data_IF_098364210641
#
_entry.id   IF_098364210641
#
_cell.length_a   1.000
_cell.length_b   1.000
_cell.length_c   1.000
_cell.angle_alpha   90.00
_cell.angle_beta   90.00
_cell.angle_gamma   90.00
#
_symmetry.space_group_name_H-M   'P 1'
#
loop_
_entity.id
_entity.type
_entity.pdbx_description
1 polymer ?
#
# COMPACT_ATOMS: atom_id res chain seq x y z
N UNK A 1 -29.62 65.07 61.05
CA UNK A 1 -28.79 64.99 59.33
C UNK A 1 -28.48 63.89 58.96
N UNK A 2 -29.08 63.02 57.98
CA UNK A 2 -28.75 61.68 57.47
C UNK A 2 -28.50 61.79 56.25
N UNK A 3 -27.09 61.52 56.02
CA UNK A 3 -26.58 61.17 54.99
C UNK A 3 -27.06 60.03 54.42
N UNK A 4 -27.14 60.00 52.94
CA UNK A 4 -27.93 58.91 51.59
C UNK A 4 -26.43 58.97 51.16
N UNK A 5 -25.70 57.79 51.13
CA UNK A 5 -25.04 57.25 50.60
C UNK A 5 -25.84 56.00 49.30
N UNK A 6 -25.47 56.98 47.83
CA UNK A 6 -25.60 56.20 47.00
C UNK A 6 -24.62 55.39 46.21
N UNK A 7 -24.90 54.10 46.43
CA UNK A 7 -24.01 53.04 45.45
C UNK A 7 -24.17 52.96 43.80
N UNK A 8 -23.32 53.28 43.18
CA UNK A 8 -23.25 53.21 41.77
C UNK A 8 -23.18 51.53 41.14
N UNK A 9 -23.58 51.14 40.80
CA UNK A 9 -23.34 49.59 40.28
C UNK A 9 -22.53 49.84 38.77
N UNK A 10 -21.38 49.09 38.84
CA UNK A 10 -20.59 49.13 37.81
C UNK A 10 -21.39 47.59 36.74
N UNK A 11 -21.66 47.88 35.87
CA UNK A 11 -22.23 46.84 34.85
C UNK A 11 -20.63 46.24 33.61
N UNK A 12 -19.99 45.29 34.41
CA UNK A 12 -19.00 44.78 33.01
C UNK A 12 -19.71 43.88 32.24
N UNK A 13 -19.59 44.71 31.55
CA UNK A 13 -20.16 43.92 30.17
C UNK A 13 -19.49 43.01 29.58
N UNK A 14 -19.05 41.33 29.59
CA UNK A 14 -18.72 40.21 29.21
C UNK A 14 -18.78 40.34 28.38
N UNK A 15 -18.15 40.68 26.94
CA UNK A 15 -17.88 40.42 25.36
C UNK A 15 -17.73 38.80 25.18
N UNK A 16 -18.66 37.80 25.22
CA UNK A 16 -18.27 36.77 24.67
C UNK A 16 -17.90 36.23 23.90
N UNK A 17 -16.04 36.26 22.77
CA UNK A 17 -16.13 35.83 21.93
C UNK A 17 -16.39 34.30 21.80
N UNK A 18 -17.16 33.97 21.00
CA UNK A 18 -17.28 32.84 20.27
C UNK A 18 -16.65 32.89 19.21
N UNK A 19 -16.05 31.20 19.30
CA UNK A 19 -15.37 31.05 18.23
C UNK A 19 -15.17 31.09 16.73
N UNK A 20 -14.48 31.96 15.80
CA UNK A 20 -14.89 32.80 14.86
C UNK A 20 -14.11 30.96 14.27
N UNK A 21 -15.53 30.35 13.10
CA UNK A 21 -14.81 29.53 12.03
C UNK A 21 -14.38 30.33 11.66
N UNK A 22 -13.28 30.21 11.26
CA UNK A 22 -12.62 30.30 9.75
C UNK A 22 -12.92 29.38 9.21
N UNK A 23 -13.76 29.86 7.74
CA UNK A 23 -13.95 29.24 7.07
C UNK A 23 -12.91 29.23 6.28
N UNK A 24 -12.06 27.81 5.84
CA UNK A 24 -11.17 27.61 5.01
C UNK A 24 -11.90 27.90 3.89
N UNK A 25 -10.77 29.12 3.34
CA UNK A 25 -11.19 29.48 1.47
C UNK A 25 -10.54 28.00 1.26
N UNK A 26 -11.72 27.38 0.09
CA UNK A 26 -11.57 26.31 -1.02
C UNK A 26 -10.77 26.24 -1.54
N UNK A 27 -9.48 25.55 -1.29
CA UNK A 27 -8.59 25.12 -1.85
C UNK A 27 -8.64 25.16 -3.76
N UNK A 28 -8.37 26.19 -4.45
CA UNK A 28 -8.75 26.14 -6.08
C UNK A 28 -7.78 24.68 -6.70
N UNK A 29 -8.97 23.52 -6.65
CA UNK A 29 -8.00 22.58 -7.07
C UNK A 29 -7.12 22.73 -8.44
N UNK A 30 -5.87 22.25 -7.68
CA UNK A 30 -4.80 22.31 -8.62
C UNK A 30 -4.83 22.00 -9.69
N UNK A 31 -4.45 22.80 -10.55
CA UNK A 31 -4.79 22.16 -12.39
C UNK A 31 -3.58 20.97 -12.45
N UNK A 32 -4.24 20.17 -12.90
CA UNK A 32 -3.67 18.91 -13.32
C UNK A 32 -1.87 19.05 -14.25
N UNK A 33 -0.88 18.37 -14.55
CA UNK A 33 0.47 19.18 -15.27
C UNK A 33 -0.41 17.95 -16.50
N UNK A 34 -0.39 18.57 -18.25
CA UNK A 34 -1.24 17.39 -18.70
C UNK A 34 -0.13 16.48 -19.40
N UNK A 35 1.24 17.23 -19.10
CA UNK A 35 1.86 15.85 -19.61
C UNK A 35 2.24 14.68 -18.64
N UNK A 36 1.57 14.63 -17.33
CA UNK A 36 1.62 13.94 -16.37
C UNK A 36 0.15 13.24 -16.88
N UNK A 37 -0.89 14.08 -16.69
CA UNK A 37 -2.27 13.57 -17.21
C UNK A 37 -2.09 12.46 -18.55
N UNK A 38 -1.22 13.03 -19.22
CA UNK A 38 -1.27 12.18 -20.78
C UNK A 38 -0.88 10.67 -20.72
N UNK A 39 0.11 10.20 -19.40
CA UNK A 39 0.89 9.31 -18.52
C UNK A 39 -0.13 8.51 -18.35
N UNK A 40 -0.58 9.03 -17.30
CA UNK A 40 -2.02 8.53 -16.13
C UNK A 40 -3.22 8.15 -16.86
N UNK A 41 -3.52 8.86 -17.97
CA UNK A 41 -4.66 8.07 -19.36
C UNK A 41 -4.17 7.25 -19.80
N UNK A 42 -2.89 6.48 -19.93
CA UNK A 42 -2.32 5.25 -20.09
C UNK A 42 -2.86 3.94 -19.34
N UNK A 43 -3.17 4.40 -18.04
CA UNK A 43 -4.09 3.37 -17.37
C UNK A 43 -5.00 2.36 -17.60
N UNK A 44 -5.39 1.50 -18.09
CA UNK A 44 -5.93 0.68 -18.20
C UNK A 44 -6.77 -0.26 -17.16
N UNK A 45 -8.06 -0.03 -17.01
CA UNK A 45 -8.94 -1.11 -15.60
C UNK A 45 -9.13 -2.55 -16.35
N UNK A 46 -9.62 -2.54 -17.99
CA UNK A 46 -9.14 -4.12 -18.10
C UNK A 46 -8.07 -4.87 -17.80
N UNK A 47 -6.75 -4.13 -18.81
CA UNK A 47 -5.33 -4.67 -18.27
C UNK A 47 -5.31 -5.00 -16.37
N UNK A 48 -5.68 -3.56 -15.38
CA UNK A 48 -5.52 -3.97 -14.31
C UNK A 48 -6.15 -5.57 -13.71
N UNK A 49 -7.58 -5.38 -14.10
CA UNK A 49 -8.19 -6.55 -13.69
C UNK A 49 -8.03 -8.22 -14.26
N UNK A 50 -7.26 -8.18 -15.68
CA UNK A 50 -6.09 -9.18 -16.10
C UNK A 50 -4.95 -9.59 -15.69
N UNK A 51 -4.29 -8.80 -14.94
CA UNK A 51 -3.13 -8.81 -14.45
C UNK A 51 -3.81 -9.43 -12.61
N UNK A 52 -3.95 -9.05 -11.95
CA UNK A 52 -4.69 -9.49 -10.80
C UNK A 52 -5.31 -10.84 -11.58
N UNK A 53 -6.35 -11.29 -12.58
CA UNK A 53 -6.55 -12.33 -12.68
C UNK A 53 -5.71 -13.45 -12.96
N UNK A 54 -4.68 -13.28 -13.60
CA UNK A 54 -3.30 -13.88 -13.89
C UNK A 54 -2.87 -14.54 -12.60
N UNK A 55 -2.57 -13.56 -11.74
CA UNK A 55 -2.33 -14.15 -10.31
C UNK A 55 -2.51 -15.31 -10.00
N UNK A 56 -4.27 -14.71 -10.23
CA UNK A 56 -4.85 -16.42 -9.29
C UNK A 56 -4.52 -17.67 -9.91
N UNK A 57 -4.30 -17.67 -11.11
CA UNK A 57 -3.97 -18.99 -11.43
C UNK A 57 -2.81 -19.42 -10.73
N UNK A 58 -1.70 -19.30 -10.02
CA UNK A 58 -1.26 -19.72 -8.77
C UNK A 58 -1.64 -19.44 -7.53
N UNK A 59 -3.05 -19.89 -7.19
CA UNK A 59 -3.63 -19.91 -5.78
C UNK A 59 -3.14 -18.72 -5.44
N UNK A 60 -3.29 -18.77 -3.57
CA UNK A 60 -2.74 -17.37 -2.87
C UNK A 60 -1.27 -17.27 -2.76
N UNK A 61 -0.45 -17.89 -4.13
CA UNK A 61 1.23 -17.71 -4.10
C UNK A 61 1.94 -17.74 -3.09
N UNK A 62 1.32 -18.69 -1.83
CA UNK A 62 1.96 -18.58 -0.70
C UNK A 62 3.46 -19.28 -1.11
N UNK A 63 4.46 -18.31 -0.26
CA UNK A 63 5.98 -18.09 -0.30
C UNK A 63 6.73 -19.89 0.13
N UNK A 64 7.70 -20.12 -0.31
CA UNK A 64 8.29 -21.58 -0.44
C UNK A 64 7.79 -22.58 -1.21
N UNK A 65 6.67 -22.40 -2.16
CA UNK A 65 6.07 -23.24 -2.88
C UNK A 65 6.34 -23.18 -3.94
N UNK A 66 6.40 -24.29 -4.80
CA UNK A 66 6.96 -24.53 -6.57
C UNK A 66 5.39 -23.17 -7.01
N UNK A 67 4.33 -23.24 -6.94
CA UNK A 67 3.37 -22.45 -7.19
C UNK A 67 3.81 -20.97 -7.05
N UNK A 68 4.62 -20.40 -5.86
CA UNK A 68 5.06 -19.06 -5.43
C UNK A 68 6.45 -18.54 -6.61
N UNK A 69 7.36 -19.71 -6.93
CA UNK A 69 8.65 -19.70 -7.59
C UNK A 69 7.78 -19.31 -9.21
N UNK A 70 6.83 -20.05 -9.64
CA UNK A 70 6.26 -19.95 -10.93
C UNK A 70 5.16 -18.88 -10.99
N UNK A 71 4.71 -18.09 -9.81
CA UNK A 71 4.01 -16.74 -9.97
C UNK A 71 5.21 -15.64 -10.20
N UNK A 72 7.04 -15.47 -9.41
CA UNK A 72 7.74 -14.44 -9.51
C UNK A 72 8.14 -15.07 -11.21
N UNK A 73 8.53 -15.92 -11.26
CA UNK A 73 8.57 -16.26 -13.33
C UNK A 73 7.88 -15.57 -14.29
N UNK A 74 6.35 -15.69 -13.79
CA UNK A 74 5.53 -15.07 -14.57
C UNK A 74 5.24 -13.57 -14.07
N UNK A 75 5.57 -13.20 -13.27
CA UNK A 75 5.55 -11.88 -12.88
C UNK A 75 7.18 -11.39 -13.81
N UNK A 76 8.01 -11.84 -13.64
CA UNK A 76 9.32 -11.12 -14.32
C UNK A 76 9.53 -11.78 -15.96
N UNK A 77 8.72 -12.25 -16.53
CA UNK A 77 8.33 -12.45 -17.93
C UNK A 77 7.50 -11.21 -18.43
N UNK A 78 6.36 -10.51 -17.47
CA UNK A 78 5.74 -9.88 -18.13
C UNK A 78 6.52 -8.23 -17.95
N UNK A 79 6.84 -8.32 -17.04
CA UNK A 79 7.73 -6.85 -16.17
C UNK A 79 8.94 -6.73 -17.58
N UNK A 80 9.48 -7.86 -18.37
CA UNK A 80 10.62 -7.90 -19.57
C UNK A 80 9.54 -7.71 -20.48
N UNK A 81 8.43 -8.11 -21.03
CA UNK A 81 7.49 -7.59 -21.82
C UNK A 81 7.25 -6.12 -21.84
N UNK A 82 7.28 -5.64 -21.01
CA UNK A 82 7.27 -3.87 -21.21
C UNK A 82 8.04 -3.50 -21.24
N UNK A 83 9.36 -4.21 -21.85
CA UNK A 83 10.84 -3.93 -21.65
C UNK A 83 11.17 -2.68 -20.38
N UNK A 84 10.78 -3.43 -19.31
CA UNK A 84 11.87 -3.36 -17.87
C UNK A 84 12.49 -4.39 -17.86
N UNK A 85 13.92 -4.09 -17.33
CA UNK A 85 14.70 -4.71 -17.10
C UNK A 85 15.20 -5.26 -15.61
N UNK A 86 14.32 -6.24 -15.90
CA UNK A 86 14.68 -7.42 -14.61
C UNK A 86 15.70 -7.75 -13.83
N UNK A 87 15.82 -7.93 -12.32
CA UNK A 87 16.55 -8.64 -11.77
C UNK A 87 15.67 -9.11 -10.42
N UNK A 88 16.57 -9.98 -9.57
CA UNK A 88 16.35 -10.73 -8.98
C UNK A 88 17.16 -10.78 -6.90
N UNK A 89 16.50 -11.05 -6.12
CA UNK A 89 16.75 -10.85 -4.76
C UNK A 89 17.25 -12.00 -4.47
N UNK A 90 17.99 -12.86 -3.96
CA UNK A 90 17.89 -13.96 -3.28
C UNK A 90 18.32 -13.37 -1.90
N UNK A 91 17.67 -14.78 -0.85
CA UNK A 91 17.88 -14.38 0.49
C UNK A 91 17.44 -15.91 1.10
N UNK A 92 17.98 -16.59 2.22
CA UNK A 92 17.16 -18.00 2.59
C UNK A 92 16.14 -17.70 3.46
N UNK A 93 15.72 -18.46 3.39
CA UNK A 93 14.35 -18.30 4.63
C UNK A 93 13.92 -19.31 5.67
N UNK A 94 14.34 -19.58 6.98
CA UNK A 94 13.59 -20.77 7.84
C UNK A 94 12.51 -20.55 8.70
N UNK A 95 11.71 -21.47 8.68
CA UNK A 95 10.07 -21.48 9.39
C UNK A 95 10.82 -21.02 10.32
N UNK A 96 10.10 -20.30 11.08
CA UNK A 96 10.45 -19.20 12.51
C UNK A 96 10.09 -20.96 13.12
N UNK A 97 10.46 -21.80 14.84
CA UNK A 97 10.09 -23.03 15.19
C UNK A 97 8.71 -22.11 16.06
N UNK A 98 7.41 -22.77 16.47
CA UNK A 98 6.33 -22.86 16.80
C UNK A 98 7.07 -21.79 18.02
N UNK A 99 5.68 -20.72 18.25
CA UNK A 99 5.72 -20.17 19.44
C UNK A 99 5.52 -20.81 20.71
N UNK A 100 6.33 -21.46 21.78
CA UNK A 100 5.45 -22.01 22.83
C UNK A 100 4.32 -21.55 23.12
N UNK A 101 4.34 -20.16 23.58
CA UNK A 101 3.19 -19.47 23.80
C UNK A 101 2.34 -18.39 23.25
N UNK A 102 1.63 -19.05 22.58
CA UNK A 102 1.15 -18.58 21.47
C UNK A 102 0.09 -17.24 21.94
N UNK A 103 -0.13 -16.14 22.26
CA UNK A 103 -0.87 -15.46 22.42
C UNK A 103 -2.33 -15.45 21.48
N UNK A 104 -3.31 -16.01 22.48
CA UNK A 104 -4.64 -15.71 21.78
C UNK A 104 -5.44 -14.92 20.97
N UNK A 105 -4.72 -13.47 21.64
CA UNK A 105 -4.93 -12.35 20.92
C UNK A 105 -4.29 -11.55 19.99
N UNK A 106 -3.18 -12.51 19.25
CA UNK A 106 -2.19 -12.01 18.61
C UNK A 106 -1.83 -12.64 17.14
N UNK A 107 -2.50 -12.77 16.30
CA UNK A 107 -2.05 -12.93 14.93
C UNK A 107 -0.43 -13.08 14.95
N UNK A 108 -0.08 -14.06 14.04
CA UNK A 108 1.19 -14.35 14.05
C UNK A 108 2.39 -13.01 13.59
N UNK A 109 2.56 -12.32 14.94
CA UNK A 109 3.66 -11.41 14.81
C UNK A 109 4.62 -11.93 14.64
N UNK A 110 5.43 -11.78 13.17
CA UNK A 110 7.09 -11.79 12.75
C UNK A 110 7.74 -10.59 13.55
N UNK A 111 8.63 -11.38 14.01
CA UNK A 111 9.32 -10.47 15.06
C UNK A 111 10.12 -9.14 14.22
N UNK A 112 9.58 -7.83 14.91
CA UNK A 112 9.69 -7.07 14.02
C UNK A 112 8.45 -5.93 14.15
N UNK A 113 7.29 -6.00 14.75
CA UNK A 113 6.08 -5.28 14.73
C UNK A 113 6.32 -4.67 16.36
N UNK A 114 6.54 -3.30 16.08
CA UNK A 114 6.37 -2.14 16.93
C UNK A 114 5.24 -2.77 17.72
N UNK A 115 5.40 -2.47 18.81
CA UNK A 115 3.91 -2.55 19.66
C UNK A 115 2.78 -1.64 19.62
N UNK A 116 1.33 -2.15 18.92
CA UNK A 116 0.72 -1.04 18.35
C UNK A 116 -0.22 -0.62 19.62
N UNK A 117 0.03 0.58 19.34
CA UNK A 117 0.27 1.53 20.73
C UNK A 117 -1.62 1.18 21.20
N UNK A 118 -2.04 1.34 21.77
CA UNK A 118 -3.04 1.09 22.21
C UNK A 118 -4.18 2.38 21.69
N UNK A 119 -5.10 1.92 21.35
CA UNK A 119 -5.78 3.48 20.67
C UNK A 119 -6.34 3.94 21.86
N UNK A 120 -5.79 5.32 21.73
CA UNK A 120 -5.90 6.35 23.10
C UNK A 120 -7.77 6.97 22.40
N UNK A 121 -8.35 5.96 22.39
CA UNK A 121 -9.79 6.28 22.75
C UNK A 121 -10.13 7.08 24.15
N UNK A 122 -10.37 8.20 24.48
CA UNK A 122 -10.96 9.31 25.51
C UNK A 122 -12.19 8.79 25.06
N UNK A 123 -12.88 7.87 25.77
CA UNK A 123 -14.41 7.76 25.64
C UNK A 123 -14.72 6.71 25.61
N UNK A 124 -15.43 5.79 26.41
CA UNK A 124 -15.50 4.64 26.60
C UNK A 124 -17.04 3.95 25.48
N UNK A 125 -16.98 4.23 24.12
CA UNK A 125 -17.62 3.44 23.54
C UNK A 125 -17.01 2.11 22.69
N UNK A 126 -17.57 1.11 22.81
CA UNK A 126 -17.07 -0.09 22.64
C UNK A 126 -17.49 0.37 20.61
N UNK A 127 -16.38 -0.24 19.88
CA UNK A 127 -16.82 0.23 18.60
C UNK A 127 -18.13 -0.82 18.32
N UNK A 128 -19.27 -0.11 17.13
CA UNK A 128 -19.70 -0.83 17.06
C UNK A 128 -20.12 -1.20 15.66
N UNK A 129 -19.26 -2.46 15.26
CA UNK A 129 -18.75 -2.74 14.16
C UNK A 129 -19.06 -4.65 14.20
N UNK A 130 -19.22 -5.53 13.20
CA UNK A 130 -19.33 -6.78 13.17
C UNK A 130 -17.67 -7.08 13.35
N UNK A 131 -17.11 -7.90 14.43
CA UNK A 131 -16.21 -8.62 14.51
C UNK A 131 -15.97 -9.02 13.31
N UNK A 132 -15.00 -8.43 11.83
CA UNK A 132 -14.23 -9.47 10.74
C UNK A 132 -12.98 -9.92 11.50
N UNK A 133 -12.84 -11.46 11.11
CA UNK A 133 -11.76 -12.46 11.44
C UNK A 133 -10.41 -11.53 10.90
N UNK A 134 -10.01 -11.13 11.90
CA UNK A 134 -8.77 -10.62 11.77
C UNK A 134 -6.99 -11.86 11.89
N UNK A 135 -7.80 -13.15 11.73
CA UNK A 135 -6.58 -14.01 11.49
C UNK A 135 -6.49 -14.64 10.35
N UNK A 136 -5.15 -15.10 10.11
CA UNK A 136 -5.30 -16.02 8.79
C UNK A 136 -6.15 -17.23 9.03
N UNK A 137 -7.10 -17.91 7.94
CA UNK A 137 -7.65 -18.77 7.73
C UNK A 137 -6.82 -20.12 8.00
N UNK A 138 -6.68 -20.93 8.49
CA UNK A 138 -5.87 -22.41 8.22
C UNK A 138 -6.37 -23.55 8.30
N UNK A 139 -7.94 -23.73 7.85
CA UNK A 139 -8.88 -24.81 7.81
C UNK A 139 -8.74 -24.87 6.21
N UNK A 140 -7.84 -26.06 5.46
CA UNK A 140 -8.38 -25.81 4.25
C UNK A 140 -9.36 -26.78 3.82
N UNK A 141 -10.41 -26.93 4.18
CA UNK A 141 -11.82 -27.42 4.57
C UNK A 141 -12.72 -25.82 4.04
N UNK A 142 -12.09 -24.87 4.42
CA UNK A 142 -13.22 -24.08 4.86
C UNK A 142 -13.15 -23.04 3.59
N UNK A 143 -12.25 -23.22 2.67
CA UNK A 143 -12.66 -23.25 0.84
C UNK A 143 -13.23 -24.47 -0.07
N UNK A 144 -14.30 -23.78 -0.91
CA UNK A 144 -14.81 -24.68 -0.92
C UNK A 144 -14.67 -25.12 -2.89
N UNK A 145 -13.79 -24.72 -3.16
CA UNK A 145 -13.27 -24.53 -4.81
C UNK A 145 -12.19 -25.09 -4.54
N UNK A 146 -12.89 -26.83 -4.91
CA UNK A 146 -11.78 -28.09 -5.06
C UNK A 146 -10.25 -27.69 -5.85
N UNK A 147 -10.48 -26.85 -7.09
CA UNK A 147 -9.16 -26.29 -7.82
C UNK A 147 -8.66 -25.49 -6.85
N UNK A 148 -9.44 -24.07 -6.13
CA UNK A 148 -8.00 -23.42 -4.99
C UNK A 148 -7.52 -24.19 -4.22
N UNK A 149 -8.28 -25.28 -3.71
CA UNK A 149 -8.16 -25.49 -2.22
C UNK A 149 -6.68 -26.75 -2.84
N UNK A 150 -6.76 -27.00 -4.26
CA UNK A 150 -5.85 -28.34 -4.36
C UNK A 150 -4.33 -27.36 -4.79
N UNK A 151 -4.65 -26.49 -5.21
CA UNK A 151 -3.31 -25.57 -5.59
C UNK A 151 -2.95 -25.13 -4.02
N UNK A 152 -3.71 -24.86 -3.21
CA UNK A 152 -3.19 -24.44 -1.52
C UNK A 152 -2.69 -25.22 -0.86
N UNK A 153 -2.96 -26.73 -1.15
CA UNK A 153 -2.37 -27.78 -0.52
C UNK A 153 -1.04 -28.07 -0.49
N UNK A 154 -0.09 -27.38 -1.59
CA UNK A 154 0.81 -27.68 -2.09
C UNK A 154 2.08 -26.96 -0.45
N UNK A 155 2.81 -27.79 -0.32
CA UNK A 155 3.63 -27.68 1.03
C UNK A 155 4.53 -26.66 1.02
N UNK A 156 4.59 -25.48 1.43
CA UNK A 156 6.08 -24.66 2.05
C UNK A 156 7.37 -25.29 2.22
N UNK A 157 8.13 -25.41 1.85
CA UNK A 157 9.51 -25.44 2.19
C UNK A 157 10.85 -24.43 2.96
N UNK A 158 11.34 -24.83 3.54
CA UNK A 158 12.70 -23.80 3.86
C UNK A 158 13.43 -23.93 2.68
N UNK A 159 14.08 -22.50 3.01
CA UNK A 159 15.54 -22.36 1.73
C UNK A 159 15.68 -21.03 1.08
N UNK A 160 16.22 -20.87 -0.08
CA UNK A 160 16.22 -19.71 -1.01
C UNK A 160 14.82 -19.17 -1.13
N UNK A 161 14.66 -18.12 -0.83
CA UNK A 161 13.31 -17.48 -1.30
C UNK A 161 14.20 -16.20 -2.46
N UNK A 162 13.14 -16.22 -3.84
CA UNK A 162 13.91 -15.13 -4.57
C UNK A 162 12.41 -13.81 -4.84
N UNK A 163 12.57 -12.64 -5.10
CA UNK A 163 11.70 -11.48 -5.48
C UNK A 163 12.38 -11.20 -6.35
N UNK A 164 11.32 -10.02 -6.78
CA UNK A 164 11.49 -9.70 -8.31
C UNK A 164 11.55 -8.19 -8.56
N UNK A 165 12.16 -7.39 -9.05
CA UNK A 165 11.96 -6.05 -9.19
C UNK A 165 12.85 -5.57 -10.83
N UNK A 166 11.64 -4.44 -11.58
CA UNK A 166 12.71 -4.16 -12.34
C UNK A 166 12.77 -2.74 -12.34
N UNK A 167 13.96 -1.60 -13.25
CA UNK A 167 13.60 -0.56 -13.30
C UNK A 167 14.19 0.39 -14.29
N UNK A 168 13.81 1.52 -14.25
CA UNK A 168 13.52 1.91 -14.93
C UNK A 168 14.47 3.52 -15.04
N UNK A 169 15.32 3.39 -15.52
CA UNK A 169 16.90 4.31 -15.17
C UNK A 169 16.95 5.59 -16.13
N UNK A 170 16.68 6.54 -15.34
CA UNK A 170 17.07 8.39 -15.16
C UNK A 170 17.55 8.56 -16.16
N UNK A 171 17.48 9.84 -17.00
CA UNK A 171 18.18 10.45 -17.71
C UNK A 171 19.29 11.33 -17.35
N UNK A 172 19.19 12.35 -16.14
CA UNK A 172 19.55 13.79 -15.37
C UNK A 172 20.45 12.78 -13.99
N UNK A 173 19.34 12.28 -13.90
CA UNK A 173 19.86 12.11 -12.17
C UNK A 173 19.57 10.42 -11.82
N UNK A 174 20.42 9.60 -12.91
CA UNK A 174 20.42 7.88 -12.44
C UNK A 174 20.98 7.85 -11.32
N UNK A 175 21.57 8.51 -10.75
CA UNK A 175 21.96 7.93 -8.82
C UNK A 175 20.78 8.47 -8.45
N UNK A 176 19.62 9.10 -8.67
CA UNK A 176 18.19 9.11 -7.48
C UNK A 176 16.89 8.17 -8.02
N UNK A 177 16.49 8.03 -6.58
CA UNK A 177 15.59 6.59 -6.86
C UNK A 177 14.67 6.67 -6.07
N UNK A 178 13.12 6.96 -6.34
CA UNK A 178 11.87 6.34 -5.51
C UNK A 178 11.90 4.32 -5.81
N UNK A 179 11.45 4.09 -5.30
CA UNK A 179 10.75 2.46 -4.84
C UNK A 179 9.40 2.40 -4.96
N UNK A 180 9.21 1.70 -5.69
CA UNK A 180 7.08 1.53 -5.77
C UNK A 180 6.89 -0.19 -5.56
N UNK A 181 6.78 -0.01 -4.31
CA UNK A 181 6.58 -1.70 -4.30
C UNK A 181 5.29 -2.12 -3.66
N UNK A 182 4.69 -2.95 -3.91
CA UNK A 182 3.97 -4.40 -3.35
C UNK A 182 4.00 -5.88 -3.17
N UNK A 183 3.77 -6.76 -2.24
CA UNK A 183 3.79 -7.99 -2.10
C UNK A 183 3.39 -8.59 -3.13
N UNK A 184 3.99 -9.96 -3.74
CA UNK A 184 3.40 -10.79 -4.40
C UNK A 184 2.95 -12.35 -3.76
N UNK A 185 3.41 -12.57 -2.78
CA UNK A 185 2.87 -13.90 -1.65
C UNK A 185 1.76 -13.13 -1.53
N UNK A 186 0.84 -14.23 -0.58
CA UNK A 186 -0.55 -14.53 -0.07
C UNK A 186 -0.68 -15.52 0.80
N UNK A 187 -2.03 -15.84 1.45
CA UNK A 187 -1.80 -17.06 2.58
C UNK A 187 -3.82 -16.66 2.92
N UNK A 188 -4.19 -17.72 3.42
CA UNK A 188 -5.49 -17.52 3.72
C UNK A 188 -6.69 -18.16 2.82
N UNK A 189 -6.00 -19.76 2.14
CA UNK A 189 -6.76 -20.48 0.82
C UNK A 189 -7.33 -19.83 -0.05
N UNK A 190 -7.52 -18.13 -0.16
CA UNK A 190 -8.24 -17.92 -1.29
C UNK A 190 -7.35 -18.17 -2.52
N UNK A 191 -7.37 -16.49 -3.41
CA UNK A 191 -6.73 -16.62 -4.35
C UNK A 191 -5.59 -15.44 -4.02
N UNK A 192 -5.58 -14.74 -2.70
CA UNK A 192 -5.25 -13.96 -2.55
C UNK A 192 -5.15 -12.12 -3.56
N UNK A 193 -6.47 -12.12 -3.94
CA UNK A 193 -6.84 -11.18 -5.38
C UNK A 193 -6.57 -9.83 -4.65
N UNK A 194 -7.09 -9.57 -3.78
CA UNK A 194 -6.93 -8.42 -2.82
C UNK A 194 -5.79 -8.41 -2.48
N UNK A 195 -5.22 -9.33 -1.47
CA UNK A 195 -3.81 -9.07 -0.70
C UNK A 195 -3.10 -10.34 -1.20
N UNK A 196 -2.08 -9.81 -2.14
CA UNK A 196 -1.16 -8.83 -2.27
C UNK A 196 -1.62 -8.40 -3.94
N UNK A 197 -2.77 -9.14 -4.34
CA UNK A 197 -2.64 -9.43 -6.16
C UNK A 197 -3.25 -8.28 -6.38
N UNK A 198 -4.26 -7.39 -5.75
CA UNK A 198 -4.32 -5.67 -6.38
C UNK A 198 -2.89 -4.57 -6.28
N UNK A 199 -2.30 -4.82 -5.35
CA UNK A 199 -1.08 -3.76 -5.31
C UNK A 199 0.28 -4.52 -6.22
N UNK A 200 0.19 -5.92 -5.98
CA UNK A 200 1.24 -6.50 -7.28
C UNK A 200 0.39 -6.29 -8.66
N UNK A 201 -0.57 -5.50 -9.22
CA UNK A 201 -0.84 -5.33 -10.27
C UNK A 201 -0.85 -4.23 -10.71
N UNK A 202 -1.15 -2.81 -9.46
CA UNK A 202 -0.90 -1.74 -9.73
C UNK A 202 0.15 -1.16 -9.89
N UNK A 203 1.36 -2.20 -9.41
CA UNK A 203 3.11 -1.27 -9.56
C UNK A 203 3.08 -2.50 -10.76
N UNK A 204 2.51 -3.14 -11.67
CA UNK A 204 3.25 -4.14 -12.41
C UNK A 204 2.49 -2.97 -13.82
N UNK A 205 1.10 -2.63 -13.59
CA UNK A 205 0.33 -1.53 -14.72
C UNK A 205 1.62 0.03 -14.76
N UNK A 206 2.24 0.51 -13.67
CA UNK A 206 2.83 1.81 -13.45
C UNK A 206 4.46 1.27 -14.01
N UNK A 207 5.19 0.04 -13.76
CA UNK A 207 6.00 -0.45 -14.44
C UNK A 207 5.29 -0.24 -15.89
N UNK A 208 4.52 -1.18 -16.52
CA UNK A 208 4.47 -1.11 -17.95
C UNK A 208 4.06 0.64 -18.89
N UNK A 209 3.63 1.71 -18.39
CA UNK A 209 3.07 2.85 -18.54
C UNK A 209 4.51 3.64 -18.30
N UNK A 210 5.12 3.52 -17.50
CA UNK A 210 6.57 3.89 -17.33
C UNK A 210 7.88 3.29 -18.40
N UNK A 211 7.52 2.31 -18.68
CA UNK A 211 8.56 1.73 -19.66
C UNK A 211 8.67 1.86 -20.92
N UNK A 212 7.17 2.58 -21.11
CA UNK A 212 6.81 2.96 -22.81
C UNK A 212 8.47 3.59 -23.55
N UNK A 213 8.98 3.23 -24.56
CA UNK A 213 9.82 3.71 -25.22
C UNK A 213 9.81 5.06 -25.50
N UNK A 214 8.37 5.60 -25.30
CA UNK A 214 8.44 6.78 -25.57
C UNK A 214 8.02 7.79 -24.36
N UNK A 215 8.13 7.08 -22.95
CA UNK A 215 8.36 7.56 -21.75
C UNK A 215 9.85 8.00 -21.31
N UNK A 216 10.39 9.14 -21.15
CA UNK A 216 11.31 9.64 -20.24
C UNK A 216 11.02 9.93 -18.54
N UNK A 217 12.16 9.71 -17.88
CA UNK A 217 12.28 10.17 -16.78
C UNK A 217 13.60 11.00 -16.43
N UNK A 218 13.42 11.60 -15.01
CA UNK A 218 14.70 12.09 -15.29
C UNK A 218 15.38 11.43 -14.18
N UNK A 219 15.17 10.72 -12.97
CA UNK A 219 14.76 10.07 -11.78
C UNK A 219 14.64 8.52 -11.94
N UNK A 220 15.33 8.15 -11.65
CA UNK A 220 15.15 6.29 -11.63
C UNK A 220 13.98 6.10 -10.98
N UNK A 221 12.95 4.91 -11.03
CA UNK A 221 12.04 4.11 -10.51
C UNK A 221 12.57 2.99 -10.37
N UNK A 222 11.98 1.93 -9.53
CA UNK A 222 12.58 0.94 -8.90
C UNK A 222 10.96 0.07 -9.08
N UNK A 223 10.32 -0.69 -9.87
CA UNK A 223 9.52 -1.24 -9.61
C UNK A 223 9.10 -2.62 -8.78
N UNK A 224 8.93 -2.88 -7.37
CA UNK A 224 9.41 -3.98 -6.62
C UNK A 224 8.21 -4.72 -6.51
N UNK A 225 8.46 -6.06 -6.70
CA UNK A 225 7.30 -7.32 -6.08
C UNK A 225 7.81 -8.31 -4.71
N UNK A 226 7.67 -7.70 -3.68
CA UNK A 226 8.71 -8.64 -2.51
C UNK A 226 7.95 -9.68 -2.48
N UNK A 227 8.55 -10.41 -1.88
CA UNK A 227 8.05 -12.04 -1.50
C UNK A 227 8.25 -12.12 -0.12
N UNK A 228 7.47 -13.40 0.43
CA UNK A 228 7.23 -13.59 2.16
C UNK A 228 7.31 -12.46 2.73
N UNK A 229 6.14 -11.55 2.60
CA UNK A 229 5.74 -10.47 3.61
C UNK A 229 5.49 -11.17 4.54
N UNK A 230 4.13 -11.93 4.31
CA UNK A 230 3.03 -12.67 5.02
C UNK A 230 3.46 -13.51 6.11
N UNK A 231 4.97 -13.69 6.23
CA UNK A 231 5.80 -14.23 6.96
C UNK A 231 6.77 -13.76 7.97
N UNK A 232 6.51 -12.35 7.57
CA UNK A 232 7.44 -11.55 8.31
C UNK A 232 7.70 -10.07 7.43
N UNK A 233 7.61 -9.72 6.48
CA UNK A 233 8.12 -8.99 5.95
C UNK A 233 9.70 -9.39 5.15
N UNK A 234 9.89 -10.69 5.13
CA UNK A 234 11.25 -11.09 4.94
C UNK A 234 11.80 -10.63 3.40
N UNK A 235 11.26 -10.48 2.72
CA UNK A 235 11.62 -9.93 1.17
C UNK A 235 12.16 -8.70 1.17
N UNK A 236 11.50 -7.51 1.72
CA UNK A 236 11.77 -6.32 2.16
C UNK A 236 13.03 -5.73 2.41
N UNK A 237 12.97 -6.55 3.95
CA UNK A 237 13.96 -7.08 4.78
C UNK A 237 15.33 -7.47 4.14
N UNK A 238 15.19 -8.12 3.12
CA UNK A 238 16.39 -8.84 2.68
C UNK A 238 16.77 -7.50 1.54
N UNK A 239 16.05 -7.00 1.14
CA UNK A 239 16.26 -6.01 0.05
C UNK A 239 17.18 -5.03 0.79
N UNK A 240 16.63 -4.07 1.61
CA UNK A 240 17.16 -3.40 2.60
C UNK A 240 18.46 -3.84 3.24
N UNK A 241 18.67 -4.57 3.85
CA UNK A 241 20.36 -5.21 4.37
C UNK A 241 20.67 -5.44 3.47
N UNK A 242 21.15 -5.86 1.72
CA UNK A 242 21.47 -5.74 0.73
C UNK A 242 21.91 -4.84 0.31
N UNK A 243 21.02 -4.01 -0.07
CA UNK A 243 21.44 -2.16 -0.70
C UNK A 243 21.77 -1.27 -0.23
N UNK A 244 20.87 -1.45 1.68
CA UNK A 244 21.24 0.11 2.03
C UNK A 244 22.14 0.72 1.84
N UNK A 245 23.19 -0.15 1.93
CA UNK A 245 24.81 0.31 2.10
C UNK A 245 25.42 0.41 0.47
N UNK A 246 24.86 0.27 -0.33
CA UNK A 246 25.20 0.19 -1.80
C UNK A 246 24.93 1.54 -2.55
N UNK A 247 23.98 2.68 -1.52
CA UNK A 247 23.44 3.71 -2.87
C UNK A 247 24.24 4.30 -2.69
N UNK A 248 24.04 5.08 -4.02
CA UNK A 248 24.15 6.19 -4.67
C UNK A 248 26.18 5.45 -5.26
N UNK A 249 26.56 4.37 -5.12
CA UNK A 249 27.62 4.35 -5.84
C UNK A 249 28.00 3.98 -6.86
N UNK A 250 28.67 4.49 -7.90
CA UNK A 250 29.01 4.22 -9.47
C UNK A 250 29.77 2.98 -9.58
N UNK A 251 29.07 2.18 -10.35
CA UNK A 251 29.88 1.18 -10.42
C UNK A 251 29.78 0.55 -12.09
N UNK A 252 31.04 0.22 -12.96
CA UNK A 252 32.30 0.84 -12.37
C UNK A 252 32.45 2.38 -12.09
N UNK A 253 33.39 3.21 -11.34
CA UNK A 253 33.71 4.77 -11.41
C UNK A 253 33.65 5.35 -12.54
N UNK A 254 33.39 6.48 -12.76
CA UNK A 254 33.44 6.92 -14.04
C UNK A 254 32.02 6.36 -14.89
N UNK A 255 31.14 5.40 -14.84
CA UNK A 255 30.70 4.79 -16.15
C UNK A 255 28.71 5.62 -15.66
N UNK A 256 28.78 6.63 -14.64
CA UNK A 256 28.00 6.96 -13.88
C UNK A 256 26.38 5.85 -14.17
N UNK A 257 26.79 4.72 -13.86
CA UNK A 257 25.75 3.73 -13.46
C UNK A 257 25.49 3.10 -12.28
N UNK A 258 24.56 3.04 -11.62
CA UNK A 258 24.84 2.96 -10.37
C UNK A 258 23.77 2.25 -10.23
N UNK A 259 23.88 0.91 -9.49
CA UNK A 259 23.29 -0.53 -9.45
C UNK A 259 22.68 -0.31 -8.26
N UNK A 260 22.65 0.81 -7.48
CA UNK A 260 21.76 1.30 -6.38
C UNK A 260 21.69 2.76 -6.15
N UNK A 261 20.87 3.23 -7.10
CA UNK A 261 21.18 4.82 -6.61
C UNK A 261 20.26 5.27 -5.06
N UNK A 262 20.88 6.42 -4.91
CA UNK A 262 20.42 6.80 -3.74
C UNK A 262 18.96 6.90 -3.62
N UNK A 263 18.15 6.20 -2.34
CA UNK A 263 16.43 6.40 -2.46
C UNK A 263 16.67 7.54 -2.04
N UNK A 264 14.88 7.95 -2.40
CA UNK A 264 14.20 9.53 -2.17
C UNK A 264 13.12 9.34 -1.57
N UNK A 265 12.65 7.88 -1.67
CA UNK A 265 10.84 7.58 -1.09
C UNK A 265 10.71 5.98 -1.45
N UNK A 266 9.88 5.23 -0.80
CA UNK A 266 9.43 3.92 -0.70
C UNK A 266 8.15 4.29 -0.56
N UNK A 267 7.51 3.80 -1.75
CA UNK A 267 5.63 3.82 -1.28
C UNK A 267 5.28 1.96 -1.61
N UNK A 268 4.70 1.69 -0.31
CA UNK A 268 4.72 0.35 -0.61
C UNK A 268 2.67 0.46 -0.93
N UNK A 269 2.26 -0.24 -2.16
CA UNK A 269 1.32 -0.63 -1.82
C UNK A 269 0.14 -1.90 -1.37
N UNK A 270 -0.66 -1.75 -0.83
CA UNK A 270 -1.33 -3.26 -0.45
C UNK A 270 -2.50 -2.95 0.30
N UNK A 271 -3.39 -4.62 -0.49
CA UNK A 271 -5.00 -4.15 -0.34
C UNK A 271 -5.66 -2.76 -1.02
N UNK A 272 -6.20 -2.88 -2.51
CA UNK A 272 -7.02 -1.99 -3.03
C UNK A 272 -8.00 -2.11 -3.53
N UNK A 273 -8.76 -3.36 -2.88
CA UNK A 273 -10.11 -3.75 -4.02
C UNK A 273 -11.53 -3.56 -2.82
N UNK A 274 -11.36 -3.42 -1.70
CA UNK A 274 -12.60 -3.07 -0.74
C UNK A 274 -13.37 -2.08 -0.90
N UNK A 275 -14.22 -2.02 -2.05
CA UNK A 275 -15.46 -0.75 -1.84
C UNK A 275 -16.23 -1.41 -1.74
N UNK A 276 -16.46 -2.15 -1.54
CA UNK A 276 -18.15 -2.72 -1.24
C UNK A 276 -18.57 -3.75 0.04
N UNK A 277 -19.71 -4.18 0.17
CA UNK A 277 -19.65 -5.47 0.89
C UNK A 277 -19.51 -5.39 2.54
N UNK A 278 -20.14 -4.32 3.19
CA UNK A 278 -19.96 -4.06 4.75
C UNK A 278 -20.62 -5.48 4.87
N UNK A 279 -20.13 -6.24 6.12
CA UNK A 279 -20.55 -7.39 6.78
C UNK A 279 -22.02 -7.04 7.29
N UNK A 280 -23.37 -7.61 7.40
CA UNK A 280 -24.76 -7.32 7.79
C UNK A 280 -24.63 -8.62 9.19
N UNK A 281 -24.82 -7.62 10.37
CA UNK A 281 -25.05 -8.86 11.47
C UNK A 281 -25.47 -10.16 11.18
N UNK A 282 -26.24 -10.69 9.86
CA UNK A 282 -26.58 -11.81 9.20
C UNK A 282 -25.66 -12.93 8.87
N UNK A 283 -24.75 -12.39 8.94
CA UNK A 283 -23.29 -12.45 7.81
C UNK A 283 -23.44 -12.76 6.43
N UNK A 284 -24.73 -11.70 6.02
CA UNK A 284 -24.25 -11.77 4.28
C UNK A 284 -23.86 -10.13 4.10
N UNK A 285 -23.36 -9.78 3.34
CA UNK A 285 -22.86 -8.46 2.29
C UNK A 285 -23.69 -7.92 1.91
N UNK A 286 -23.63 -6.11 2.16
CA UNK A 286 -24.23 -5.66 1.57
C UNK A 286 -23.35 -5.36 0.00
N UNK A 287 -24.35 -5.11 -0.91
CA UNK A 287 -23.87 -4.65 -2.27
C UNK A 287 -23.26 -3.37 -2.58
N UNK A 288 -23.92 -2.42 -1.98
CA UNK A 288 -23.81 -0.93 -2.31
C UNK A 288 -22.29 -0.58 -1.94
N UNK A 289 -22.09 0.16 -2.55
CA UNK A 289 -20.43 1.24 -2.05
C UNK A 289 -20.64 1.55 -0.99
N UNK A 290 -19.14 1.81 -0.63
CA UNK A 290 -19.20 2.34 1.04
C UNK A 290 -18.86 3.84 0.96
N UNK A 291 -19.90 4.32 1.42
CA UNK A 291 -19.49 5.85 1.78
C UNK A 291 -18.31 6.61 1.64
N UNK A 292 -17.79 5.95 2.66
CA UNK A 292 -16.42 6.02 3.54
C UNK A 292 -14.92 5.37 2.78
N UNK A 293 -15.28 4.75 1.39
CA UNK A 293 -14.71 3.98 0.48
C UNK A 293 -13.35 5.40 -0.27
N UNK A 294 -11.83 5.68 0.26
CA UNK A 294 -11.28 6.30 -0.20
C UNK A 294 -9.75 5.40 -0.11
N UNK A 295 -8.48 5.79 -0.76
CA UNK A 295 -6.94 6.28 -1.01
C UNK A 295 -6.77 6.09 -0.05
N UNK A 296 -6.53 5.29 1.11
CA UNK A 296 -5.35 5.76 2.51
C UNK A 296 -4.40 5.37 2.08
N UNK A 297 -3.75 6.89 2.69
CA UNK A 297 -1.88 7.13 2.33
C UNK A 297 -1.82 7.52 3.81
N UNK A 298 -0.93 6.61 4.35
CA UNK A 298 -0.42 6.35 5.70
C UNK A 298 1.42 5.94 5.98
N UNK A 299 1.70 7.13 6.51
CA UNK A 299 3.23 7.55 7.30
C UNK A 299 3.41 7.11 8.64
N UNK A 300 4.43 6.64 8.65
CA UNK A 300 4.60 6.28 10.31
C UNK A 300 5.03 7.64 11.42
N UNK A 301 4.35 8.18 11.90
CA UNK A 301 4.82 8.87 13.04
C UNK A 301 5.69 9.25 13.85
N UNK A 302 6.47 7.87 14.58
CA UNK A 302 6.85 7.10 15.16
C UNK A 302 8.54 6.92 14.35
N UNK A 303 8.61 7.20 13.05
CA UNK A 303 9.85 6.38 12.17
C UNK A 303 10.51 7.24 12.64
N UNK A 304 12.25 7.99 12.14
CA UNK A 304 12.87 8.28 11.79
C UNK A 304 13.10 9.77 11.28
N UNK A 305 12.60 9.31 9.90
CA UNK A 305 12.01 10.07 8.63
C UNK A 305 10.70 10.25 8.79
N UNK A 306 9.60 10.59 9.79
CA UNK A 306 8.60 10.68 9.85
C UNK A 306 7.82 12.16 9.50
N UNK A 307 8.69 12.93 9.11
CA UNK A 307 8.88 14.38 8.61
C UNK A 307 8.89 14.33 7.09
N UNK A 308 9.71 14.21 7.01
CA UNK A 308 9.89 13.54 5.17
C UNK A 308 8.75 12.57 4.68
N UNK A 309 7.89 11.08 5.22
CA UNK A 309 7.63 10.69 5.03
C UNK A 309 6.22 11.37 4.89
N UNK A 310 6.04 12.22 6.19
CA UNK A 310 4.62 12.63 5.77
C UNK A 310 4.62 14.03 4.39
N UNK A 311 5.88 14.62 4.38
CA UNK A 311 5.82 14.95 3.03
C UNK A 311 5.48 14.53 1.77
N UNK A 312 5.97 13.10 1.82
CA UNK A 312 5.44 12.19 0.68
C UNK A 312 4.33 11.79 0.45
N UNK A 313 3.45 11.42 1.58
CA UNK A 313 2.16 11.39 2.23
C UNK A 313 1.56 12.69 1.53
N UNK A 314 1.67 13.88 1.71
CA UNK A 314 0.68 14.66 1.12
C UNK A 314 0.93 14.77 -0.31
N UNK A 315 1.87 14.74 -1.04
CA UNK A 315 2.38 14.55 -2.27
C UNK A 315 2.05 13.93 -3.22
N UNK A 316 1.48 12.86 -2.66
CA UNK A 316 0.52 11.28 -3.04
C UNK A 316 -1.14 11.98 -2.80
N UNK A 317 -1.70 12.77 -1.87
CA UNK A 317 -2.91 13.55 -2.20
C UNK A 317 -2.69 14.34 -2.64
N UNK A 318 -2.29 15.34 -2.61
CA UNK A 318 -2.10 15.92 -4.40
C UNK A 318 -2.22 15.69 -5.32
N UNK A 319 -1.61 14.37 -5.60
CA UNK A 319 -1.69 13.61 -6.96
C UNK A 319 -2.97 13.02 -7.07
N UNK A 320 -3.54 12.65 -6.24
CA UNK A 320 -5.06 12.31 -6.05
C UNK A 320 -5.85 13.69 -6.32
N UNK A 321 -5.71 14.24 -5.75
CA UNK A 321 -6.96 15.53 -6.14
C UNK A 321 -6.58 15.91 -7.49
N UNK A 322 -5.31 15.80 -8.04
CA UNK A 322 -5.31 16.10 -9.18
C UNK A 322 -5.49 15.31 -10.80
N UNK A 323 -4.97 13.98 -10.41
CA UNK A 323 -5.45 12.88 -11.47
C UNK A 323 -5.89 11.76 -11.48
N UNK A 324 -6.62 11.47 -10.07
CA UNK A 324 -7.97 10.35 -9.48
C UNK A 324 -9.03 10.76 -10.33
N UNK A 325 -10.06 9.80 -10.69
CA UNK A 325 -11.47 10.64 -11.48
C UNK A 325 -12.70 10.01 -10.04
N UNK A 326 -12.32 8.98 -9.42
CA UNK A 326 -13.76 8.31 -9.03
C UNK A 326 -13.36 8.16 -7.05
N UNK A 327 -12.33 8.25 -6.44
CA UNK A 327 -12.09 7.92 -5.19
C UNK A 327 -11.03 9.56 -4.55
N UNK A 328 -11.20 9.70 -3.34
CA UNK A 328 -10.46 10.79 -2.52
C UNK A 328 -9.34 10.23 -1.94
N UNK A 329 -8.25 10.97 -1.49
CA UNK A 329 -7.56 10.07 -0.59
C UNK A 329 -7.39 10.82 0.72
N UNK A 330 -6.84 9.81 1.82
CA UNK A 330 -6.74 10.47 3.22
C UNK A 330 -5.61 10.39 3.49
N UNK A 331 -4.74 11.01 4.13
CA UNK A 331 -3.34 10.53 4.76
C UNK A 331 -3.55 10.73 6.36
N UNK A 332 -2.84 9.02 6.93
CA UNK A 332 -3.04 8.54 7.86
C UNK A 332 -1.22 8.90 8.78
N UNK A 333 -1.55 8.83 9.94
CA UNK A 333 -0.24 9.01 10.69
C UNK A 333 0.03 7.36 11.69
N UNK A 334 -0.49 6.61 11.28
CA UNK A 334 0.10 5.21 11.35
C UNK A 334 -0.36 4.53 10.58
N UNK A 335 1.17 4.43 9.81
CA UNK A 335 1.60 3.43 8.73
C UNK A 335 1.67 1.98 9.04
N UNK A 336 0.48 1.12 8.80
CA UNK A 336 0.65 -0.59 9.20
C UNK A 336 1.16 -1.15 8.55
N UNK A 337 1.71 -2.61 9.28
CA UNK A 337 3.09 -3.30 8.68
C UNK A 337 2.40 -3.46 8.19
N UNK A 338 3.44 -3.44 6.57
CA UNK A 338 4.00 -4.57 5.57
C UNK A 338 5.19 -3.98 4.77
N UNK A 339 5.33 -3.95 3.56
CA UNK A 339 6.91 -3.87 3.27
C UNK A 339 7.74 -2.27 3.18
N UNK A 340 7.04 -1.34 3.39
CA UNK A 340 7.40 -0.28 3.88
C UNK A 340 7.77 -0.36 5.15
N UNK A 341 7.44 -0.91 6.27
CA UNK A 341 8.54 -0.86 7.55
C UNK A 341 9.78 -1.09 7.42
N UNK A 342 10.61 -2.04 6.48
CA UNK A 342 11.44 -2.04 7.00
C UNK A 342 12.51 -0.79 6.21
N UNK A 343 11.77 -0.20 5.39
CA UNK A 343 12.46 0.93 4.80
C UNK A 343 12.18 2.35 5.82
N UNK A 344 11.12 2.32 6.69
CA UNK A 344 11.01 3.72 7.43
C UNK A 344 12.16 4.33 8.34
N UNK A 345 13.11 3.94 8.41
CA UNK A 345 13.85 4.60 8.86
C UNK A 345 15.56 4.35 8.09
N UNK A 346 15.51 4.13 7.02
CA UNK A 346 16.16 4.15 5.90
C UNK A 346 15.86 5.14 5.04
N UNK A 347 14.56 5.41 4.53
CA UNK A 347 14.14 6.36 3.34
C UNK A 347 12.32 6.70 4.48
N UNK A 348 11.96 7.99 3.89
CA UNK A 348 10.95 8.37 3.74
C UNK A 348 9.76 7.57 3.35
N UNK A 349 9.17 6.74 3.90
CA UNK A 349 8.14 5.49 3.74
C UNK A 349 6.65 5.77 3.52
N UNK A 350 6.03 5.45 2.90
CA UNK A 350 4.50 5.22 3.12
C UNK A 350 3.84 3.84 2.50
N UNK A 351 2.79 3.91 3.02
CA UNK A 351 1.69 3.00 2.37
C UNK A 351 0.28 3.09 1.87
N UNK A 352 0.25 2.91 0.63
CA UNK A 352 -0.95 3.10 -0.11
C UNK A 352 -1.88 2.08 -0.01
N UNK A 353 -3.01 2.00 0.50
CA UNK A 353 -3.97 1.00 1.00
C UNK A 353 -5.55 1.72 0.70
N UNK A 354 -6.68 0.38 0.86
CA UNK A 354 -7.63 0.42 0.46
C UNK A 354 -8.54 0.92 2.31
N UNK A 355 -8.81 2.36 2.21
CA UNK A 355 -9.56 2.63 3.20
C UNK A 355 -8.88 2.96 4.90
N UNK A 356 -9.53 3.98 5.47
CA UNK A 356 -8.65 3.72 6.91
C UNK A 356 -9.12 2.70 7.71
N UNK A 357 -8.45 2.38 8.60
CA UNK A 357 -8.07 1.01 9.63
C UNK A 357 -9.24 1.75 10.82
N UNK A 358 -10.30 0.80 11.11
CA UNK A 358 -10.93 0.77 12.24
C UNK A 358 -11.84 1.98 13.18
N UNK A 359 -11.45 3.14 11.94
CA UNK A 359 -12.12 3.91 12.73
C UNK A 359 -13.85 4.02 11.66
N UNK A 360 -14.07 4.23 10.82
CA UNK A 360 -14.91 4.47 9.41
C UNK A 360 -15.40 2.88 9.48
N UNK A 361 -14.86 1.97 9.45
CA UNK A 361 -15.56 0.41 8.95
C UNK A 361 -15.70 -0.34 10.47
N UNK A 362 -15.61 -0.34 11.59
CA UNK A 362 -15.73 -0.70 12.63
C UNK A 362 -14.17 -1.53 13.28
N UNK A 363 -14.11 -3.25 12.51
CA UNK A 363 -12.71 -3.09 12.29
C UNK A 363 -11.63 -3.11 11.54
N UNK A 364 -12.54 -2.23 10.34
CA UNK A 364 -11.17 -1.80 9.56
C UNK A 364 -10.66 -2.33 8.81
N UNK A 365 -10.96 -3.89 8.70
CA UNK A 365 -10.59 -4.87 7.81
C UNK A 365 -11.50 -5.07 6.29
N UNK A 366 -11.05 -5.18 5.19
CA UNK A 366 -11.59 -6.44 4.58
C UNK A 366 -11.92 -7.52 5.21
N UNK A 367 -13.12 -8.02 4.97
CA UNK A 367 -13.92 -9.44 5.58
C UNK A 367 -12.72 -10.35 4.87
N UNK A 368 -12.75 -9.94 3.84
CA UNK A 368 -11.85 -11.28 2.62
C UNK A 368 -10.49 -11.66 3.23
N UNK A 369 -9.65 -10.16 3.85
CA UNK A 369 -8.71 -10.23 4.37
C UNK A 369 -7.67 -11.94 4.99
N UNK A 370 -7.22 -12.54 4.59
CA UNK A 370 -6.47 -13.60 5.07
C UNK A 370 -7.82 -15.27 4.90
N UNK A 371 -8.95 -15.14 4.24
CA UNK A 371 -9.70 -16.03 4.22
C UNK A 371 -9.73 -16.41 2.84
N UNK A 372 -10.62 -17.87 2.95
CA UNK A 372 -10.39 -18.07 1.70
C UNK A 372 -11.67 -17.58 0.54
N UNK A 373 -12.47 -16.45 0.92
CA UNK A 373 -13.28 -15.48 0.20
C UNK A 373 -12.14 -14.42 -0.40
N UNK A 374 -10.92 -14.59 0.04
CA UNK A 374 -9.95 -12.78 -1.08
C UNK A 374 -9.92 -14.08 -2.47
N UNK A 375 -10.97 -13.67 -3.41
CA UNK A 375 -10.88 -14.75 -4.50
C UNK A 375 -11.26 -13.55 -5.71
N UNK A 376 -10.79 -13.33 -7.14
CA UNK A 376 -11.24 -12.82 -7.90
C UNK A 376 -12.50 -12.17 -8.35
N UNK A 377 -13.40 -13.20 -8.05
CA UNK A 377 -14.75 -13.24 -8.16
C UNK A 377 -15.55 -12.69 -6.98
N UNK A 378 -14.70 -12.14 -5.79
CA UNK A 378 -15.38 -11.62 -4.98
C UNK A 378 -15.92 -10.43 -5.15
N UNK A 379 -14.48 -9.62 -5.96
CA UNK A 379 -14.99 -8.25 -6.41
C UNK A 379 -15.72 -7.79 -7.96
N UNK A 380 -15.87 -6.39 -7.69
CA UNK A 380 -16.60 -6.17 -8.51
C UNK A 380 -15.90 -4.79 -9.39
N UNK A 381 -16.62 -4.51 -10.18
CA UNK A 381 -16.20 -3.23 -11.30
C UNK A 381 -15.70 -2.04 -10.24
N UNK A 382 -16.70 -2.07 -9.22
CA UNK A 382 -16.25 -0.70 -8.73
C UNK A 382 -15.02 -0.64 -7.56
N UNK A 383 -14.87 -2.21 -6.96
CA UNK A 383 -13.28 -2.00 -6.16
C UNK A 383 -12.08 -2.38 -7.23
N UNK A 384 -12.57 -2.97 -8.13
CA UNK A 384 -11.20 -2.73 -9.12
C UNK A 384 -11.18 -1.44 -10.39
N UNK A 385 -12.28 -0.33 -9.49
CA UNK A 385 -12.38 1.21 -9.70
C UNK A 385 -11.10 1.85 -8.91
N UNK A 386 -11.26 1.11 -7.52
CA UNK A 386 -10.81 1.82 -6.56
C UNK A 386 -9.37 1.32 -6.51
N UNK A 387 -9.03 0.37 -6.88
CA UNK A 387 -7.27 -0.16 -7.42
C UNK A 387 -6.94 0.98 -8.40
N UNK A 388 -7.90 1.02 -9.85
CA UNK A 388 -7.41 1.97 -10.50
C UNK A 388 -7.06 3.61 -10.05
N UNK A 389 -7.47 3.31 -9.15
CA UNK A 389 -7.90 5.19 -8.32
C UNK A 389 -6.41 5.27 -8.25
N UNK A 390 -6.54 4.26 -6.75
CA UNK A 390 -4.87 4.16 -6.43
C UNK A 390 -3.76 4.51 -7.20
N UNK A 391 -3.85 3.44 -8.07
CA UNK A 391 -2.64 3.57 -9.50
C UNK A 391 -2.79 5.39 -9.95
N UNK A 392 -3.50 6.01 -10.22
CA UNK A 392 -3.58 7.00 -10.71
C UNK A 392 -2.98 8.09 -9.88
N UNK A 393 -3.43 7.68 -8.70
CA UNK A 393 -2.85 8.74 -7.50
C UNK A 393 -0.93 8.33 -7.55
N UNK A 394 -0.91 7.28 -7.58
CA UNK A 394 0.63 6.85 -7.53
C UNK A 394 1.47 7.17 -9.07
N UNK A 395 0.56 6.77 -10.14
CA UNK A 395 1.53 6.88 -11.77
C UNK A 395 1.75 8.75 -11.58
N UNK A 396 0.96 9.63 -10.95
CA UNK A 396 0.70 11.08 -11.00
C UNK A 396 1.59 11.55 -10.34
N UNK A 397 1.83 10.84 -8.75
CA UNK A 397 2.83 11.69 -7.87
C UNK A 397 4.19 10.86 -8.36
N UNK A 398 4.12 9.79 -8.65
CA UNK A 398 6.00 9.46 -9.03
C UNK A 398 6.29 9.81 -10.71
N UNK A 399 5.44 10.26 -11.22
CA UNK A 399 5.47 11.02 -12.36
C UNK A 399 6.12 12.51 -12.11
N UNK A 400 5.21 13.02 -11.64
CA UNK A 400 5.77 14.33 -10.74
C UNK A 400 7.38 14.82 -10.06
N UNK A 401 7.31 13.95 -9.69
CA UNK A 401 8.34 13.49 -8.82
C UNK A 401 9.86 12.95 -9.13
N UNK A 402 9.80 12.53 -10.59
CA UNK A 402 10.77 11.82 -11.37
C UNK A 402 10.98 12.90 -12.35
N UNK A 403 9.87 13.75 -12.80
CA UNK A 403 10.14 14.20 -13.83
C UNK A 403 9.71 13.32 -15.24
N UNK A 404 9.02 12.62 -15.43
CA UNK A 404 8.41 11.87 -16.17
C UNK A 404 7.59 12.27 -17.20
N UNK A 405 7.66 12.52 -18.42
CA UNK A 405 7.82 12.94 -20.23
C UNK A 405 7.63 12.24 -21.22
N UNK A 406 6.47 12.44 -22.28
CA UNK A 406 6.79 11.78 -23.44
C UNK A 406 7.03 12.63 -24.18
N UNK A 407 8.56 11.90 -24.84
CA UNK A 407 9.04 12.08 -25.66
C UNK A 407 9.16 13.28 -26.72
N UNK A 408 9.13 13.91 -27.48
CA UNK A 408 8.82 14.80 -28.40
C UNK A 408 9.30 14.32 -29.63
#
# INVERSE_FOLDING_TARGET
MRSKVVWAALATLVASLGPQVVAQRGATASVPDERVKALVDRLDLERYKVTIKGLTQFGDRRQGTDRNRAAVDWIEAQLKSYGCPTERIRYEFKTPPPNPNPNPAGGAAGRGSVPEAPPTSAGGGRPRGIRTRTSVNTDPNAQPDARVRALNMQPATDGPREEVYCTKVGTTRPDEMYIIGAHMDGHGWGEAANDDGSGTALVMELARVFSGSDVETDRTIRFALWNNEETGLNGAAAYVAQRKDLQGRENPPGSRRFPEPKWLGMIQHDMMLFDHGMPLPDGTMRKEQRLEADVNIEFQSTAKLSGEAQALAWAWHKANERYATDYPAKVGNHMTNTDSTPFMDVVPSISVRENERGTEVGSGWDPQWHQPTDLYSTYNDQDFRLGLNAAQTSLGAVAELTGARIKR
#
